data_IF_059626047251
#
_entry.id   IF_059626047251
#
_cell.length_a   1.000
_cell.length_b   1.000
_cell.length_c   1.000
_cell.angle_alpha   90.00
_cell.angle_beta   90.00
_cell.angle_gamma   90.00
#
_symmetry.space_group_name_H-M   'P 1'
#
loop_
_entity.id
_entity.type
_entity.pdbx_description
1 polymer ?
#
# COMPACT_ATOMS: atom_id res chain seq x y z
N UNK A 1 -17.88 10.75 24.98
CA UNK A 1 -18.09 11.91 24.02
C UNK A 1 -18.88 11.23 22.86
N UNK A 2 -20.38 12.16 22.58
CA UNK A 2 -21.16 11.53 21.63
C UNK A 2 -20.59 12.17 20.15
N UNK A 3 -19.41 12.32 19.98
CA UNK A 3 -19.55 12.89 18.56
C UNK A 3 -20.05 12.06 17.49
N UNK A 4 -21.78 12.27 17.28
CA UNK A 4 -22.31 12.09 15.89
C UNK A 4 -21.66 12.69 14.71
N UNK A 5 -20.72 12.42 14.20
CA UNK A 5 -19.98 13.04 12.54
C UNK A 5 -20.72 12.63 12.01
N UNK A 6 -20.70 13.21 10.43
CA UNK A 6 -21.78 13.36 9.51
C UNK A 6 -22.05 11.78 8.80
N UNK A 7 -22.84 10.91 8.41
CA UNK A 7 -22.88 9.62 7.68
C UNK A 7 -23.40 9.98 6.46
N UNK A 8 -22.21 10.49 5.98
CA UNK A 8 -22.55 10.34 4.46
C UNK A 8 -21.79 9.75 3.24
N UNK A 9 -22.32 9.34 2.33
CA UNK A 9 -21.51 8.47 1.01
C UNK A 9 -20.54 9.64 0.14
N UNK A 10 -19.33 9.30 0.68
CA UNK A 10 -18.42 9.81 -0.44
C UNK A 10 -18.48 9.48 -2.07
N UNK A 11 -18.64 9.94 -3.00
CA UNK A 11 -18.82 9.10 -4.46
C UNK A 11 -17.45 9.19 -4.98
N UNK A 12 -16.97 8.26 -5.62
CA UNK A 12 -16.08 7.96 -6.31
C UNK A 12 -15.88 9.11 -7.56
N UNK A 13 -13.81 10.06 -7.74
CA UNK A 13 -14.13 10.41 -8.73
C UNK A 13 -13.28 9.38 -9.62
N UNK A 14 -13.09 10.20 -11.22
CA UNK A 14 -12.03 9.17 -11.76
C UNK A 14 -10.90 8.87 -10.98
N UNK A 15 -10.66 9.82 -10.51
CA UNK A 15 -9.01 9.81 -9.63
C UNK A 15 -9.17 8.37 -8.77
N UNK A 16 -9.97 8.08 -7.63
CA UNK A 16 -10.23 7.16 -7.58
C UNK A 16 -10.37 5.93 -7.86
N UNK A 17 -11.52 5.94 -8.91
CA UNK A 17 -11.51 4.96 -9.89
C UNK A 17 -9.86 4.68 -10.72
N UNK A 18 -9.66 5.07 -10.84
CA UNK A 18 -8.42 4.95 -11.60
C UNK A 18 -7.17 4.04 -10.47
N UNK A 19 -6.95 4.66 -9.83
CA UNK A 19 -6.08 4.43 -8.09
C UNK A 19 -6.64 2.59 -8.20
N UNK A 20 -8.09 2.66 -7.84
CA UNK A 20 -8.66 1.26 -7.35
C UNK A 20 -8.42 0.28 -8.33
N UNK A 21 -8.48 0.74 -9.72
CA UNK A 21 -8.44 -0.21 -10.68
C UNK A 21 -6.93 -0.84 -10.87
N UNK A 22 -6.32 0.21 -10.81
CA UNK A 22 -4.68 -0.04 -10.64
C UNK A 22 -4.03 -1.06 -9.52
N UNK A 23 -4.79 -1.25 -8.36
CA UNK A 23 -4.39 -1.56 -7.56
C UNK A 23 -4.58 -2.60 -7.35
N UNK A 24 -5.96 -3.42 -7.43
CA UNK A 24 -6.68 -4.26 -8.07
C UNK A 24 -5.50 -5.18 -9.11
N UNK A 25 -5.16 -4.57 -10.53
CA UNK A 25 -4.57 -5.45 -11.16
C UNK A 25 -3.24 -5.56 -10.93
N UNK A 26 -2.62 -4.87 -10.05
CA UNK A 26 -1.10 -5.07 -9.48
C UNK A 26 -1.35 -5.98 -8.52
N UNK A 27 -2.23 -6.44 -7.85
CA UNK A 27 -2.67 -7.33 -6.72
C UNK A 27 -2.91 -8.72 -7.52
N UNK A 28 -4.01 -8.37 -8.79
CA UNK A 28 -3.84 -9.99 -9.05
C UNK A 28 -2.78 -10.49 -10.32
N UNK A 29 -1.54 -9.68 -10.71
CA UNK A 29 -0.86 -9.58 -11.33
C UNK A 29 0.50 -10.47 -10.29
N UNK A 30 -0.11 -10.17 -9.38
CA UNK A 30 1.22 -10.03 -7.95
C UNK A 30 0.58 -11.85 -7.72
N UNK A 31 -0.36 -11.74 -7.67
CA UNK A 31 -1.06 -13.52 -7.07
C UNK A 31 -0.66 -14.45 -8.45
N UNK A 32 -1.00 -14.38 -9.84
CA UNK A 32 -0.62 -14.53 -11.09
C UNK A 32 0.71 -15.29 -10.96
N UNK A 33 1.41 -13.78 -10.83
CA UNK A 33 2.92 -14.23 -10.92
C UNK A 33 3.41 -15.17 -9.56
N UNK A 34 3.23 -15.41 -8.89
CA UNK A 34 3.53 -16.34 -7.66
C UNK A 34 3.48 -17.73 -8.57
N UNK A 35 1.72 -17.80 -8.27
CA UNK A 35 0.95 -19.04 -9.30
C UNK A 35 1.68 -19.42 -9.96
N UNK A 36 2.44 -18.40 -11.20
CA UNK A 36 2.76 -19.40 -12.54
C UNK A 36 4.76 -19.65 -11.90
N UNK A 37 4.83 -18.88 -11.71
CA UNK A 37 6.61 -19.26 -11.12
C UNK A 37 6.87 -19.95 -10.07
N UNK A 38 5.59 -20.57 -9.48
CA UNK A 38 6.02 -21.60 -8.26
C UNK A 38 6.81 -22.38 -7.92
N UNK A 39 5.95 -23.67 -8.71
CA UNK A 39 7.02 -24.79 -9.39
C UNK A 39 8.14 -24.80 -9.76
N UNK A 40 8.57 -23.55 -10.30
CA UNK A 40 9.89 -23.44 -10.85
C UNK A 40 10.66 -23.18 -9.83
N UNK A 41 10.10 -22.67 -8.69
CA UNK A 41 11.02 -22.06 -7.50
C UNK A 41 11.95 -23.31 -6.69
N UNK A 42 13.01 -23.09 -6.72
CA UNK A 42 14.09 -23.76 -5.95
C UNK A 42 13.40 -23.50 -4.44
N UNK A 43 13.87 -25.19 -3.62
CA UNK A 43 13.11 -25.35 -2.40
C UNK A 43 13.71 -24.34 -1.37
N UNK A 44 14.55 -23.74 -1.73
CA UNK A 44 14.94 -22.46 -0.77
C UNK A 44 15.24 -21.56 -1.25
N UNK A 45 14.26 -19.76 -1.01
CA UNK A 45 14.48 -18.86 -1.68
C UNK A 45 14.66 -17.66 -0.81
N UNK A 46 14.95 -16.47 -1.11
CA UNK A 46 15.45 -15.39 -0.60
C UNK A 46 14.02 -15.18 0.65
N UNK A 47 14.49 -14.52 1.56
CA UNK A 47 13.28 -14.35 2.31
C UNK A 47 13.40 -12.98 3.10
N UNK A 48 14.82 -12.54 3.33
CA UNK A 48 15.23 -11.41 3.83
C UNK A 48 16.24 -10.37 2.61
N UNK A 49 16.32 -9.24 2.28
CA UNK A 49 17.11 -8.58 2.01
C UNK A 49 17.60 -7.51 2.75
N UNK A 50 19.26 -7.01 2.49
CA UNK A 50 19.66 -6.01 3.47
C UNK A 50 19.28 -4.84 2.82
N UNK A 51 20.04 -3.54 2.77
CA UNK A 51 19.76 -2.20 2.46
C UNK A 51 20.42 -1.78 1.35
N UNK A 52 20.96 -2.64 0.63
CA UNK A 52 21.41 -2.58 -0.75
C UNK A 52 20.76 -3.44 -1.81
N UNK A 53 19.61 -4.31 -1.26
CA UNK A 53 18.63 -5.49 -1.71
C UNK A 53 19.59 -6.39 -2.19
N UNK A 54 20.34 -7.17 -1.13
CA UNK A 54 20.95 -8.38 -1.86
C UNK A 54 20.24 -9.67 -0.49
N UNK A 55 19.90 -10.94 -0.74
CA UNK A 55 19.55 -11.68 0.12
C UNK A 55 20.65 -11.78 0.99
N UNK A 56 19.87 -11.60 2.35
CA UNK A 56 20.75 -11.99 3.51
C UNK A 56 20.12 -13.03 4.47
N UNK A 57 19.28 -13.81 4.25
CA UNK A 57 18.02 -14.15 4.67
C UNK A 57 17.74 -15.62 3.89
N UNK A 58 17.20 -16.86 3.96
CA UNK A 58 16.75 -18.35 3.53
C UNK A 58 15.76 -18.65 4.14
N UNK A 59 15.01 -18.98 3.28
CA UNK A 59 13.92 -20.04 4.00
C UNK A 59 13.29 -20.69 2.68
N UNK A 60 12.33 -21.43 2.66
CA UNK A 60 11.44 -22.60 2.47
C UNK A 60 10.28 -21.58 1.48
N UNK A 61 10.14 -22.18 0.11
CA UNK A 61 9.41 -21.62 -1.23
C UNK A 61 8.02 -21.39 -0.86
N UNK A 62 7.54 -22.19 0.17
CA UNK A 62 6.09 -21.79 0.54
C UNK A 62 6.29 -20.59 1.53
N UNK A 63 7.27 -19.79 1.68
CA UNK A 63 7.23 -18.41 2.48
C UNK A 63 6.67 -17.47 1.50
N UNK A 64 6.91 -17.89 -0.02
CA UNK A 64 6.80 -16.76 -1.28
C UNK A 64 5.18 -16.25 -0.99
N UNK A 65 4.19 -17.45 -0.25
CA UNK A 65 2.65 -17.10 -0.16
C UNK A 65 2.38 -15.65 0.57
N UNK A 66 3.15 -15.67 1.87
CA UNK A 66 3.01 -14.58 2.71
C UNK A 66 3.12 -13.47 2.14
N UNK A 67 3.37 -13.07 1.02
CA UNK A 67 3.80 -11.58 0.66
C UNK A 67 1.73 -11.08 -0.27
N UNK A 68 1.62 -12.13 -0.83
CA UNK A 68 0.26 -12.11 -1.64
C UNK A 68 -0.72 -11.72 -0.64
N UNK A 69 -0.72 -12.43 0.56
CA UNK A 69 -2.05 -13.00 1.45
C UNK A 69 -1.53 -11.95 2.49
N UNK A 70 -0.58 -11.43 2.50
CA UNK A 70 -0.73 -9.85 3.84
C UNK A 70 -0.69 -9.07 2.67
N UNK A 71 -0.77 -8.92 1.49
CA UNK A 71 -1.18 -7.76 0.86
C UNK A 71 -2.72 -7.77 0.77
N UNK A 72 -3.09 -8.60 0.35
CA UNK A 72 -4.68 -8.72 -0.21
C UNK A 72 -5.01 -8.64 1.45
N UNK A 73 -5.05 -8.70 2.85
CA UNK A 73 -5.31 -8.75 3.83
C UNK A 73 -5.64 -6.99 4.22
N UNK A 74 -4.26 -6.55 3.60
CA UNK A 74 -3.99 -5.12 3.97
C UNK A 74 -5.22 -4.20 2.82
N UNK A 75 -5.10 -4.66 1.96
CA UNK A 75 -5.94 -4.24 0.95
C UNK A 75 -7.43 -4.06 0.52
N UNK A 76 -7.87 -5.08 1.41
CA UNK A 76 -9.53 -5.41 1.62
C UNK A 76 -9.43 -4.83 2.94
N UNK A 77 -8.48 -4.64 4.14
CA UNK A 77 -8.47 -4.05 5.27
C UNK A 77 -8.87 -2.43 5.21
N UNK A 78 -8.31 -1.86 3.83
CA UNK A 78 -7.91 -0.22 3.92
C UNK A 78 -9.47 -0.36 2.77
N UNK A 79 -9.46 -0.69 1.64
CA UNK A 79 -10.99 -0.83 1.32
C UNK A 79 -11.93 -1.02 2.09
N UNK A 80 -12.38 -1.55 3.11
CA UNK A 80 -13.15 -1.82 3.67
C UNK A 80 -13.52 -0.42 4.64
N UNK A 81 -12.43 -0.24 5.47
CA UNK A 81 -11.99 1.37 5.94
C UNK A 81 -12.95 2.48 5.04
N UNK A 82 -12.12 2.50 4.04
CA UNK A 82 -12.75 3.41 3.16
C UNK A 82 -14.15 4.09 2.82
N UNK A 83 -14.93 3.01 2.92
CA UNK A 83 -16.44 2.57 3.57
C UNK A 83 -17.18 3.67 4.67
N UNK A 84 -15.98 3.73 5.60
CA UNK A 84 -16.43 4.18 6.89
C UNK A 84 -15.65 5.37 6.83
N UNK A 85 -15.59 6.57 6.43
CA UNK A 85 -14.92 7.87 6.45
C UNK A 85 -14.76 8.04 7.62
N UNK A 86 -16.02 8.56 8.31
CA UNK A 86 -16.17 9.13 9.78
C UNK A 86 -15.90 8.25 11.01
N UNK A 87 -14.90 7.35 10.79
CA UNK A 87 -13.75 6.42 11.74
C UNK A 87 -12.73 6.97 11.36
N UNK A 88 -12.09 7.87 10.12
CA UNK A 88 -10.76 8.09 9.92
C UNK A 88 -10.55 9.22 10.67
N UNK A 89 -9.19 9.13 11.48
CA UNK A 89 -8.69 10.70 12.08
C UNK A 89 -8.55 11.43 11.42
N UNK A 90 -8.78 12.61 12.31
CA UNK A 90 -8.86 14.09 11.28
C UNK A 90 -8.38 14.93 12.43
N UNK A 91 -7.59 15.90 11.97
CA UNK A 91 -6.87 17.06 12.89
C UNK A 91 -7.91 18.25 12.98
N UNK A 92 -9.32 18.05 12.43
CA UNK A 92 -10.09 19.40 12.38
C UNK A 92 -11.62 18.18 13.21
N UNK A 93 -12.18 19.12 13.35
CA UNK A 93 -13.75 18.97 14.03
C UNK A 93 -14.66 18.55 12.74
N UNK A 94 -15.13 17.56 12.22
CA UNK A 94 -16.00 17.43 11.14
C UNK A 94 -17.11 18.07 11.83
N UNK A 95 -17.87 19.08 10.93
CA UNK A 95 -19.42 19.35 10.93
C UNK A 95 -19.64 18.77 9.50
N UNK A 96 -21.24 19.07 9.31
CA UNK A 96 -22.03 18.85 8.59
C UNK A 96 -21.65 19.38 6.91
N UNK A 97 -21.24 21.34 7.35
CA UNK A 97 -20.71 21.60 6.35
C UNK A 97 -19.18 21.45 5.85
N UNK A 98 -18.07 20.73 6.33
CA UNK A 98 -16.91 20.06 5.83
C UNK A 98 -16.60 18.91 5.95
N UNK A 99 -17.51 18.05 6.16
CA UNK A 99 -17.59 16.24 5.96
C UNK A 99 -17.35 15.87 4.76
N UNK A 100 -17.23 16.46 3.99
CA UNK A 100 -17.89 16.09 2.51
C UNK A 100 -16.50 15.80 1.93
N UNK A 101 -15.70 17.52 1.79
CA UNK A 101 -14.28 17.85 1.67
C UNK A 101 -13.45 16.92 2.50
N UNK A 102 -13.49 16.91 3.71
CA UNK A 102 -12.77 16.24 4.45
C UNK A 102 -12.60 14.36 4.39
N UNK A 103 -13.84 14.03 3.90
CA UNK A 103 -13.83 12.11 4.04
C UNK A 103 -13.31 11.99 2.52
N UNK A 104 -13.57 12.93 1.52
CA UNK A 104 -13.39 12.70 -0.02
C UNK A 104 -11.79 12.48 0.01
N UNK A 105 -10.93 13.65 0.67
CA UNK A 105 -9.41 14.00 0.95
C UNK A 105 -8.89 12.28 1.80
N UNK A 106 -9.62 12.37 2.59
CA UNK A 106 -8.92 11.25 3.62
C UNK A 106 -9.52 9.95 3.06
N UNK A 107 -9.97 9.51 2.03
CA UNK A 107 -10.45 8.39 1.65
C UNK A 107 -9.76 7.98 0.46
N UNK A 108 -9.44 9.30 -0.51
CA UNK A 108 -7.94 9.17 -1.12
C UNK A 108 -6.86 8.90 -0.50
N UNK A 109 -6.51 9.76 0.41
CA UNK A 109 -5.06 9.38 0.67
C UNK A 109 -4.87 8.33 1.32
N UNK A 110 -6.09 7.29 2.06
CA UNK A 110 -5.97 5.77 1.96
C UNK A 110 -5.84 5.22 0.50
N UNK A 111 -6.63 4.97 -0.59
CA UNK A 111 -6.62 4.86 -1.96
C UNK A 111 -4.92 5.01 -1.90
N UNK A 112 -4.45 5.92 -2.28
CA UNK A 112 -3.05 6.30 -2.12
C UNK A 112 -2.51 5.11 -1.75
N UNK A 113 -2.35 5.23 -0.11
CA UNK A 113 -1.41 4.46 0.29
C UNK A 113 -1.67 3.17 0.50
N UNK A 114 -2.69 2.38 0.15
CA UNK A 114 -3.09 0.98 -0.23
C UNK A 114 -2.34 0.98 -1.62
N UNK A 115 -2.83 1.43 -2.44
CA UNK A 115 -1.95 1.02 -3.57
C UNK A 115 -0.33 1.28 -3.55
N UNK A 116 0.32 2.29 -2.99
CA UNK A 116 1.58 1.95 -2.74
C UNK A 116 2.23 1.11 -1.75
N UNK A 117 0.96 0.74 -0.56
CA UNK A 117 1.54 -1.04 -0.27
C UNK A 117 1.66 -1.68 -1.22
N UNK A 118 0.70 -1.91 -2.10
CA UNK A 118 0.59 -3.07 -3.20
C UNK A 118 1.40 -3.23 -4.19
N UNK A 119 1.99 -1.94 -4.51
CA UNK A 119 3.19 -1.47 -5.29
C UNK A 119 4.40 -1.77 -4.74
N UNK A 120 4.34 -1.76 -3.75
CA UNK A 120 5.85 -2.11 -3.07
C UNK A 120 5.59 -3.66 -2.73
N UNK A 121 4.58 -4.37 -2.26
CA UNK A 121 4.79 -6.04 -1.61
C UNK A 121 4.96 -6.24 -3.08
N UNK A 122 4.21 -6.04 -4.67
CA UNK A 122 4.46 -6.65 -5.63
C UNK A 122 6.44 -6.36 -6.37
N UNK A 123 6.41 -5.37 -6.07
CA UNK A 123 8.25 -5.04 -6.10
C UNK A 123 8.71 -6.02 -5.57
N UNK A 124 8.75 -6.12 -4.38
CA UNK A 124 9.27 -7.42 -3.36
C UNK A 124 9.20 -8.64 -3.88
N UNK A 125 7.90 -9.29 -4.39
CA UNK A 125 7.74 -10.38 -4.84
C UNK A 125 8.48 -10.63 -6.04
N UNK A 126 8.47 -9.62 -6.95
CA UNK A 126 9.55 -9.80 -7.85
C UNK A 126 10.71 -9.79 -7.79
N UNK A 127 11.37 -9.19 -6.72
CA UNK A 127 12.71 -9.30 -6.51
C UNK A 127 12.89 -10.86 -5.94
N UNK A 128 12.15 -11.56 -4.89
CA UNK A 128 12.16 -12.58 -4.27
C UNK A 128 12.30 -13.37 -6.06
N UNK A 129 11.26 -13.80 -6.49
CA UNK A 129 11.37 -14.85 -7.59
C UNK A 129 12.50 -14.59 -8.22
N UNK A 130 12.92 -13.74 -9.30
CA UNK A 130 14.01 -13.41 -10.07
C UNK A 130 15.18 -13.87 -9.23
N UNK A 131 15.40 -13.51 -7.58
CA UNK A 131 16.42 -13.85 -7.17
C UNK A 131 16.48 -15.43 -7.19
N UNK A 132 15.63 -16.16 -6.74
CA UNK A 132 15.59 -17.32 -6.84
C UNK A 132 16.15 -17.82 -8.42
N UNK A 133 15.99 -17.13 -9.40
CA UNK A 133 15.96 -17.67 -10.70
C UNK A 133 17.72 -17.47 -10.99
N UNK A 134 18.61 -16.61 -9.89
CA UNK A 134 19.78 -16.56 -9.89
C UNK A 134 19.85 -14.75 -10.06
N UNK A 135 18.92 -13.91 -10.66
CA UNK A 135 19.40 -12.75 -10.92
C UNK A 135 19.39 -12.14 -10.03
N UNK A 136 20.90 -10.43 -10.11
CA UNK A 136 21.19 -10.45 -9.18
C UNK A 136 20.65 -9.19 -9.12
N UNK A 137 19.74 -8.43 -7.67
CA UNK A 137 19.35 -7.37 -7.22
C UNK A 137 20.41 -6.31 -6.73
N UNK A 138 20.61 -5.13 -7.49
CA UNK A 138 20.87 -4.01 -6.53
C UNK A 138 20.51 -3.11 -6.57
N UNK A 139 19.79 -2.84 -5.38
CA UNK A 139 18.68 -1.67 -5.12
C UNK A 139 19.68 -0.54 -5.13
N UNK A 140 20.82 -0.34 -4.84
CA UNK A 140 21.82 0.85 -4.46
C UNK A 140 21.35 1.02 -3.04
N UNK A 141 21.90 2.02 -2.41
CA UNK A 141 22.30 2.51 -1.43
C UNK A 141 21.18 3.85 -1.09
N UNK A 142 20.52 4.21 -2.27
CA UNK A 142 19.65 5.30 -2.31
C UNK A 142 18.28 4.55 -2.08
N UNK A 143 17.43 3.27 -2.63
CA UNK A 143 16.46 2.97 -2.40
C UNK A 143 15.97 3.07 -0.94
N UNK A 144 16.30 1.97 -0.38
CA UNK A 144 15.67 2.57 1.64
C UNK A 144 15.48 3.96 1.98
N UNK A 145 16.64 4.64 1.83
CA UNK A 145 16.38 6.08 2.37
C UNK A 145 15.11 6.79 1.80
N UNK A 146 14.73 6.50 0.68
CA UNK A 146 13.63 6.97 -0.61
C UNK A 146 12.54 6.62 -0.26
N UNK A 147 12.59 4.93 0.25
CA UNK A 147 10.94 4.46 0.93
C UNK A 147 11.00 5.12 2.33
N UNK A 148 12.03 5.00 3.04
CA UNK A 148 11.70 5.80 4.30
C UNK A 148 11.16 6.95 4.17
N UNK A 149 12.27 7.59 3.02
CA UNK A 149 11.85 9.07 3.03
C UNK A 149 10.23 9.89 2.48
N UNK A 150 9.84 8.94 1.59
CA UNK A 150 8.20 9.21 1.37
C UNK A 150 7.63 8.93 2.30
N UNK A 151 7.55 7.71 2.98
CA UNK A 151 7.35 7.52 4.20
C UNK A 151 6.90 8.31 5.26
N UNK A 152 7.82 8.97 5.56
CA UNK A 152 7.85 10.23 6.64
C UNK A 152 7.21 11.82 5.64
N UNK A 153 7.60 12.05 4.67
CA UNK A 153 7.47 13.30 3.82
C UNK A 153 6.14 13.68 3.70
N UNK A 154 5.93 12.22 3.26
CA UNK A 154 4.22 12.24 2.28
C UNK A 154 2.71 12.36 3.91
N UNK A 155 3.38 12.23 4.89
CA UNK A 155 2.19 12.46 6.12
C UNK A 155 2.22 13.77 6.05
N UNK A 156 3.69 14.48 6.27
CA UNK A 156 3.36 15.89 6.32
C UNK A 156 3.04 16.25 5.40
N UNK A 157 3.15 15.90 4.17
CA UNK A 157 2.82 17.10 2.99
C UNK A 157 1.25 16.97 3.31
N UNK A 158 0.71 15.84 3.47
CA UNK A 158 -0.67 15.72 3.38
C UNK A 158 -1.46 16.70 4.97
N UNK A 159 -0.42 16.44 5.90
CA UNK A 159 -0.64 17.37 7.07
C UNK A 159 -1.22 19.20 7.07
N UNK A 160 0.17 19.33 5.99
CA UNK A 160 0.16 20.95 5.46
C UNK A 160 -0.74 21.16 5.06
N UNK A 161 -1.40 20.39 3.64
CA UNK A 161 -2.58 20.17 2.96
C UNK A 161 -3.28 20.23 3.28
N UNK A 162 -4.02 19.91 4.22
CA UNK A 162 -5.09 19.57 4.86
C UNK A 162 -5.36 20.55 5.90
N UNK A 163 -4.19 21.31 6.72
CA UNK A 163 -4.22 22.59 7.32
C UNK A 163 -4.77 23.98 6.35
N UNK A 164 -4.25 23.92 5.14
CA UNK A 164 -4.73 24.59 4.27
C UNK A 164 -5.90 24.71 3.81
N UNK A 165 -6.71 23.46 3.25
CA UNK A 165 -8.02 23.05 2.63
C UNK A 165 -8.90 23.75 4.19
N UNK A 166 -8.56 23.53 4.95
CA UNK A 166 -9.57 24.02 6.12
C UNK A 166 -9.59 25.42 7.08
N UNK A 167 -8.32 26.37 6.49
CA UNK A 167 -8.50 27.53 6.92
C UNK A 167 -9.27 28.36 5.57
#
# INVERSE_FOLDING_TARGET
MNNKRPRIKVSFETVDIVIELISITLLILMWCYCIINYFDLPDTIATHFNGTGEPDGYGNKLTIWIIPVIATVIYVGLFILNKYPHMHNYMVNITEENALKNYRFSTRVLRVVNFLCVLLMTYVTYMIVESAFGKQFNLGTWFVPVVIGISVILPIVLIVYMKKMNK
#
